data_IF_334316834674
#
_entry.id   IF_334316834674
#
_cell.length_a   1.000
_cell.length_b   1.000
_cell.length_c   1.000
_cell.angle_alpha   90.00
_cell.angle_beta   90.00
_cell.angle_gamma   90.00
#
_symmetry.space_group_name_H-M   'P 1'
#
loop_
_entity.id
_entity.type
_entity.pdbx_description
1 polymer ?
#
# COMPACT_ATOMS: atom_id res chain seq x y z
N UNK A 1 0.33 1.32 35.25
CA UNK A 1 0.72 1.78 36.48
C UNK A 1 0.62 0.71 37.77
N UNK A 2 1.67 0.20 38.46
CA UNK A 2 1.41 -0.58 39.57
C UNK A 2 1.75 0.36 40.30
N UNK A 3 0.72 0.10 41.74
CA UNK A 3 -0.05 0.53 42.88
C UNK A 3 0.92 -0.70 44.17
N UNK A 4 1.93 -0.30 45.00
CA UNK A 4 2.39 -1.28 45.66
C UNK A 4 1.80 -0.33 46.83
N UNK A 5 0.91 -1.24 47.85
CA UNK A 5 -0.01 -0.44 49.17
C UNK A 5 0.73 -1.17 50.52
N UNK A 6 0.51 -0.78 51.05
CA UNK A 6 0.70 -1.14 52.48
C UNK A 6 -0.72 -0.94 53.42
N UNK A 7 -1.44 -2.12 53.92
CA UNK A 7 -2.44 -1.49 54.77
C UNK A 7 -1.89 -0.96 56.23
N UNK A 8 -2.46 0.38 56.53
CA UNK A 8 -1.90 1.00 57.93
C UNK A 8 -1.62 2.00 57.59
N UNK A 9 -0.99 2.72 58.26
CA UNK A 9 -0.16 4.13 57.97
C UNK A 9 1.13 3.71 57.62
N UNK A 10 0.90 4.52 55.89
CA UNK A 10 2.16 4.04 55.03
C UNK A 10 1.76 5.28 53.62
N UNK A 11 3.38 5.75 53.17
CA UNK A 11 3.36 6.17 52.10
C UNK A 11 3.59 5.08 51.50
N UNK A 12 3.22 5.46 50.28
CA UNK A 12 2.76 5.53 48.94
C UNK A 12 4.26 5.10 48.07
N UNK A 13 4.37 4.15 47.19
CA UNK A 13 5.32 4.10 46.02
C UNK A 13 5.07 3.60 44.92
N UNK A 14 5.16 4.68 43.58
CA UNK A 14 4.51 4.50 42.63
C UNK A 14 5.69 4.19 41.68
N UNK A 15 4.84 3.04 41.10
CA UNK A 15 5.67 2.30 39.68
C UNK A 15 4.98 3.25 38.49
N UNK A 16 5.39 4.26 38.36
CA UNK A 16 4.98 4.86 37.12
C UNK A 16 5.86 4.31 35.47
N UNK A 17 5.28 3.50 34.91
CA UNK A 17 5.57 3.07 33.40
C UNK A 17 4.92 4.11 32.41
N UNK A 18 4.16 5.23 33.12
CA UNK A 18 4.01 6.54 31.83
C UNK A 18 5.18 7.25 31.71
N UNK A 19 5.88 6.94 30.59
CA UNK A 19 6.62 8.07 29.24
C UNK A 19 7.84 6.84 28.60
N UNK A 20 7.73 5.76 29.07
CA UNK A 20 8.21 4.73 27.70
C UNK A 20 7.32 3.58 27.42
N UNK A 21 7.32 3.85 25.83
CA UNK A 21 6.51 2.56 25.52
C UNK A 21 7.39 1.49 25.29
N UNK A 22 7.36 0.67 25.84
CA UNK A 22 8.26 -0.60 26.04
C UNK A 22 8.23 -1.48 24.61
N UNK A 23 8.91 -1.68 24.01
CA UNK A 23 9.08 -2.15 23.15
C UNK A 23 10.00 -3.86 23.01
N UNK A 24 9.69 -4.92 22.07
CA UNK A 24 10.56 -6.32 22.60
C UNK A 24 11.45 -6.48 22.59
N UNK A 25 12.47 -5.52 22.66
CA UNK A 25 14.06 -5.84 22.83
C UNK A 25 14.70 -4.78 24.48
N UNK A 26 14.07 -3.85 25.17
CA UNK A 26 14.21 -3.05 26.15
C UNK A 26 13.58 -3.59 27.33
N UNK A 27 13.09 -5.01 27.19
CA UNK A 27 12.98 -5.15 28.99
C UNK A 27 14.12 -6.38 29.38
N UNK A 28 15.27 -6.33 29.20
CA UNK A 28 17.12 -6.62 29.25
C UNK A 28 17.24 -6.22 30.59
N UNK A 29 16.81 -4.58 30.73
CA UNK A 29 17.01 -4.14 31.27
C UNK A 29 16.54 -2.79 32.70
N UNK A 30 15.65 -3.06 33.24
CA UNK A 30 14.50 -3.07 33.45
C UNK A 30 14.72 -2.83 34.71
N UNK A 31 15.74 -1.67 35.60
CA UNK A 31 16.47 -1.86 36.88
C UNK A 31 15.39 -0.93 37.65
N UNK A 32 15.02 -1.90 38.97
CA UNK A 32 14.01 -1.13 39.89
C UNK A 32 14.81 -0.53 40.91
N UNK A 33 14.78 0.77 41.20
CA UNK A 33 15.67 1.25 42.53
C UNK A 33 14.80 1.97 43.32
N UNK A 34 14.13 1.45 44.60
CA UNK A 34 13.32 2.16 45.28
C UNK A 34 14.16 2.58 46.47
N UNK A 35 14.14 3.85 46.78
CA UNK A 35 14.68 4.58 47.87
C UNK A 35 13.65 4.39 49.09
N UNK A 36 14.41 4.61 50.18
CA UNK A 36 13.97 4.41 51.74
C UNK A 36 14.86 4.85 52.93
N UNK A 37 14.31 6.42 53.42
CA UNK A 37 15.05 6.86 54.49
C UNK A 37 14.98 5.70 55.79
N UNK A 38 16.40 5.29 56.09
CA UNK A 38 17.05 4.55 56.67
C UNK A 38 17.37 3.06 56.76
N UNK A 39 17.27 2.70 55.79
CA UNK A 39 17.66 1.33 54.62
C UNK A 39 17.52 0.76 53.55
N UNK A 40 18.43 -0.07 53.09
CA UNK A 40 18.67 -0.97 52.01
C UNK A 40 17.15 -1.77 51.57
N UNK A 41 16.17 -2.17 50.70
CA UNK A 41 15.81 -3.33 50.63
C UNK A 41 16.54 -3.17 48.89
N UNK A 42 16.91 -4.32 48.81
CA UNK A 42 17.22 -4.80 47.43
C UNK A 42 16.34 -5.43 46.58
N UNK A 43 15.40 -4.81 45.87
CA UNK A 43 14.93 -5.84 45.09
C UNK A 43 15.83 -5.88 43.34
N UNK A 44 16.10 -7.49 43.70
CA UNK A 44 16.49 -8.17 42.39
C UNK A 44 15.74 -8.37 41.81
N UNK A 45 15.68 -7.71 40.76
CA UNK A 45 14.82 -8.84 39.31
C UNK A 45 16.05 -10.02 38.55
N UNK A 46 15.83 -11.07 39.26
CA UNK A 46 16.76 -12.04 38.75
C UNK A 46 15.96 -12.87 37.27
N UNK A 47 16.74 -12.04 36.39
CA UNK A 47 16.73 -12.50 35.09
C UNK A 47 16.80 -14.12 35.00
N UNK A 48 15.29 -14.78 34.63
CA UNK A 48 15.58 -16.47 33.90
C UNK A 48 16.23 -16.38 32.55
N UNK A 49 17.31 -16.47 32.53
CA UNK A 49 17.85 -16.70 30.59
C UNK A 49 17.64 -18.34 30.75
N UNK A 50 16.62 -18.46 29.63
CA UNK A 50 16.89 -19.52 28.85
C UNK A 50 16.18 -20.90 29.55
N UNK A 51 14.93 -21.00 29.38
CA UNK A 51 14.23 -22.32 29.64
C UNK A 51 13.43 -22.31 28.31
N UNK A 52 13.90 -23.46 27.59
CA UNK A 52 13.79 -24.28 26.23
C UNK A 52 11.75 -24.47 26.34
N UNK A 53 10.92 -23.79 25.92
CA UNK A 53 9.59 -24.24 25.17
C UNK A 53 9.71 -24.44 23.82
N UNK A 54 9.55 -25.53 23.42
CA UNK A 54 9.06 -26.40 22.38
C UNK A 54 8.26 -25.42 21.51
N UNK A 55 8.42 -25.40 20.33
CA UNK A 55 7.75 -24.53 19.56
C UNK A 55 6.67 -25.82 19.03
N UNK A 56 5.08 -25.59 19.13
CA UNK A 56 3.82 -25.82 19.01
C UNK A 56 2.55 -25.04 18.96
N UNK A 57 2.71 -24.46 20.22
CA UNK A 57 1.59 -23.46 20.65
C UNK A 57 2.08 -21.98 20.70
N UNK A 58 1.34 -20.99 19.55
CA UNK A 58 1.34 -19.47 19.79
C UNK A 58 1.00 -19.26 20.83
N UNK A 59 1.19 -18.89 22.09
CA UNK A 59 0.84 -18.15 23.52
C UNK A 59 1.47 -17.16 23.31
N UNK A 60 0.37 -15.77 23.79
CA UNK A 60 1.18 -14.30 24.09
C UNK A 60 1.88 -14.71 25.15
N UNK A 61 3.39 -14.13 24.98
CA UNK A 61 4.77 -13.78 26.19
C UNK A 61 4.25 -14.16 27.35
N UNK A 62 4.48 -14.50 27.77
CA UNK A 62 4.05 -14.83 29.76
C UNK A 62 5.89 -14.32 30.10
N UNK A 63 5.70 -12.77 30.75
CA UNK A 63 7.21 -12.47 31.47
C UNK A 63 6.42 -12.04 32.82
N UNK A 64 6.82 -13.05 33.74
CA UNK A 64 6.70 -13.49 35.01
C UNK A 64 7.81 -12.39 35.87
N UNK A 65 6.73 -11.14 36.21
CA UNK A 65 7.66 -10.23 37.37
C UNK A 65 7.36 -11.04 38.70
N UNK A 66 8.82 -11.17 39.42
CA UNK A 66 8.56 -11.77 41.08
C UNK A 66 8.99 -10.71 41.65
N UNK A 67 8.12 -10.57 42.61
CA UNK A 67 8.43 -9.70 44.06
C UNK A 67 8.62 -10.38 45.06
N UNK A 68 9.91 -9.99 45.79
CA UNK A 68 10.26 -10.77 47.06
C UNK A 68 9.91 -9.63 48.24
N UNK A 69 8.85 -9.90 49.24
CA UNK A 69 9.21 -9.65 50.42
C UNK A 69 9.90 -10.45 51.77
N UNK A 70 10.78 -9.72 51.88
CA UNK A 70 11.71 -10.24 53.61
C UNK A 70 10.57 -10.74 54.77
N UNK A 71 9.17 -10.06 54.60
CA UNK A 71 8.80 -9.40 56.12
C UNK A 71 7.35 -10.31 55.95
N UNK A 72 7.61 -11.47 57.24
CA UNK A 72 6.65 -12.03 57.54
C UNK A 72 4.85 -11.63 57.42
N UNK A 73 4.74 -11.34 58.21
CA UNK A 73 3.82 -10.42 59.05
C UNK A 73 2.89 -9.21 57.83
N UNK A 74 3.40 -9.19 56.82
CA UNK A 74 2.60 -7.90 56.03
C UNK A 74 2.03 -8.38 54.34
N UNK A 75 1.12 -8.06 53.92
CA UNK A 75 0.48 -8.07 52.70
C UNK A 75 1.09 -7.41 51.68
N UNK A 76 1.42 -7.91 50.32
CA UNK A 76 1.50 -6.47 49.53
C UNK A 76 0.63 -6.95 48.57
N UNK A 77 -0.49 -5.54 48.31
CA UNK A 77 -1.02 -6.16 47.34
C UNK A 77 -0.41 -5.05 45.99
N UNK A 78 -0.86 -5.55 44.80
CA UNK A 78 -0.58 -5.55 43.43
C UNK A 78 -1.52 -5.09 42.90
N UNK A 79 -2.09 -3.78 42.53
CA UNK A 79 -2.92 -3.13 41.58
C UNK A 79 -2.43 -2.34 40.48
N UNK A 80 -3.45 -2.76 39.82
CA UNK A 80 -3.80 -2.08 38.64
C UNK A 80 -3.87 -0.18 38.60
N UNK A 81 -3.32 0.60 37.59
CA UNK A 81 -3.78 1.92 38.05
C UNK A 81 -4.95 2.44 37.84
N UNK A 82 -6.10 1.56 37.34
CA UNK A 82 -7.47 1.79 37.60
C UNK A 82 -8.05 1.36 38.83
N UNK A 83 -6.97 1.00 39.91
CA UNK A 83 -7.47 0.68 41.34
C UNK A 83 -8.13 -0.97 41.16
N UNK A 84 -7.74 -1.51 40.21
CA UNK A 84 -8.57 -2.90 40.30
C UNK A 84 -7.17 -4.11 41.11
N UNK A 85 -7.75 -5.04 41.69
CA UNK A 85 -6.78 -5.74 42.54
C UNK A 85 -6.36 -6.80 41.66
N UNK A 86 -4.77 -6.80 41.45
CA UNK A 86 -4.49 -7.93 40.41
C UNK A 86 -3.95 -9.44 41.15
N UNK A 87 -3.68 -8.86 42.32
CA UNK A 87 -3.60 -10.12 43.87
C UNK A 87 -3.19 -9.57 44.94
N UNK A 88 -3.10 -10.86 45.93
CA UNK A 88 -2.66 -10.05 47.51
C UNK A 88 -1.81 -11.46 47.56
N UNK A 89 -0.67 -11.28 47.83
CA UNK A 89 0.79 -12.00 48.55
C UNK A 89 0.14 -11.76 50.41
N UNK A 90 -0.16 -13.11 50.92
CA UNK A 90 -0.46 -13.36 52.11
C UNK A 90 0.39 -14.16 52.44
N UNK A 91 1.76 -15.09 52.59
CA UNK A 91 2.21 -15.52 53.63
C UNK A 91 3.56 -15.91 52.87
N UNK A 92 4.49 -15.81 54.14
CA UNK A 92 6.05 -15.88 53.82
C UNK A 92 6.09 -17.11 52.64
N UNK A 93 6.82 -17.23 51.74
CA UNK A 93 7.41 -17.93 50.68
C UNK A 93 7.02 -17.32 49.41
N UNK A 94 7.85 -18.02 48.34
CA UNK A 94 8.12 -17.90 47.40
C UNK A 94 6.74 -17.93 46.38
N UNK A 95 6.03 -16.46 46.49
CA UNK A 95 5.08 -16.16 45.55
C UNK A 95 5.47 -15.65 44.21
N UNK A 96 4.88 -16.48 43.13
CA UNK A 96 5.14 -15.75 41.73
C UNK A 96 3.80 -15.16 41.39
N UNK A 97 3.80 -13.75 41.43
CA UNK A 97 2.36 -13.12 40.79
C UNK A 97 2.99 -12.85 39.46
N UNK A 98 2.24 -13.28 38.61
CA UNK A 98 2.04 -13.67 36.89
C UNK A 98 1.37 -12.34 36.84
N UNK A 99 1.89 -11.08 36.59
CA UNK A 99 1.27 -10.00 35.59
C UNK A 99 1.23 -10.13 34.31
N UNK A 100 -0.19 -10.32 33.73
CA UNK A 100 -0.30 -10.24 32.36
C UNK A 100 -0.19 -8.85 31.65
N UNK A 101 0.60 -8.72 31.61
CA UNK A 101 0.29 -7.21 30.53
C UNK A 101 0.41 -7.36 29.66
N UNK A 102 -1.18 -7.62 28.97
CA UNK A 102 -1.56 -7.55 27.68
C UNK A 102 -1.11 -6.64 26.86
N UNK A 103 -0.11 -6.68 25.98
CA UNK A 103 0.93 -6.40 25.03
C UNK A 103 -0.04 -6.04 23.95
N UNK A 104 -1.43 -5.93 24.28
CA UNK A 104 -2.72 -5.83 22.94
C UNK A 104 -2.59 -3.95 22.47
N UNK A 105 -1.64 -3.53 22.41
CA UNK A 105 -1.52 -2.22 22.26
C UNK A 105 0.08 -1.83 21.84
N UNK A 106 0.88 -2.30 21.36
CA UNK A 106 2.23 -2.52 20.70
C UNK A 106 1.63 -2.40 19.29
N UNK A 107 0.95 -1.53 18.68
CA UNK A 107 0.82 -0.89 17.31
C UNK A 107 1.69 0.41 16.92
N UNK A 108 2.18 0.07 16.06
CA UNK A 108 3.27 1.14 15.36
C UNK A 108 2.99 2.19 14.89
N UNK A 109 3.60 3.45 15.25
CA UNK A 109 2.38 4.83 14.70
C UNK A 109 2.38 4.80 13.21
N UNK A 110 1.38 5.56 12.33
CA UNK A 110 1.69 4.91 11.43
C UNK A 110 1.82 6.57 10.77
N UNK A 111 2.60 6.36 9.78
CA UNK A 111 3.28 7.26 8.73
C UNK A 111 2.30 8.92 8.38
N UNK A 112 2.53 9.91 8.37
CA UNK A 112 1.50 11.10 7.79
C UNK A 112 2.61 11.99 6.60
N UNK A 113 1.28 12.80 6.05
CA UNK A 113 1.76 13.68 5.41
C UNK A 113 1.99 12.96 3.72
N UNK A 114 1.02 12.19 3.21
CA UNK A 114 1.56 11.30 2.17
C UNK A 114 1.44 12.21 0.88
N UNK A 115 2.21 12.05 -0.06
CA UNK A 115 1.96 12.54 -1.31
C UNK A 115 2.69 11.62 -2.39
N UNK A 116 2.09 11.59 -4.16
CA UNK A 116 2.70 10.82 -5.08
C UNK A 116 1.80 12.37 -5.93
N UNK A 117 2.66 12.03 -7.31
CA UNK A 117 1.93 12.93 -8.50
C UNK A 117 2.71 12.23 -9.55
N UNK A 118 2.23 11.77 -10.41
CA UNK A 118 1.96 10.63 -11.36
C UNK A 118 2.71 11.38 -12.51
N UNK A 119 3.71 11.25 -13.28
CA UNK A 119 4.37 11.96 -14.34
C UNK A 119 4.50 10.97 -15.71
N UNK A 120 4.02 9.36 -15.20
CA UNK A 120 3.35 9.16 -16.74
C UNK A 120 2.37 9.17 -17.30
N UNK A 121 2.04 9.51 -18.67
CA UNK A 121 0.79 9.96 -19.15
C UNK A 121 -0.06 9.10 -19.65
N UNK A 122 0.87 7.74 -19.58
CA UNK A 122 -0.36 6.56 -20.49
C UNK A 122 -1.42 6.19 -19.29
N UNK A 123 -2.57 5.70 -19.63
CA UNK A 123 -3.66 5.28 -19.37
C UNK A 123 -3.17 3.88 -18.53
N UNK A 124 -3.79 3.74 -17.19
CA UNK A 124 -3.71 2.48 -16.03
C UNK A 124 -2.27 2.52 -16.12
N UNK A 125 -1.41 3.44 -15.69
CA UNK A 125 0.38 2.99 -16.07
C UNK A 125 1.00 4.54 -15.29
N UNK A 126 1.77 4.23 -14.02
CA UNK A 126 1.90 5.37 -13.23
C UNK A 126 3.81 5.88 -12.73
N UNK A 127 4.04 6.92 -13.20
CA UNK A 127 5.59 7.12 -12.70
C UNK A 127 5.53 8.49 -11.09
N UNK A 128 6.82 8.12 -10.56
CA UNK A 128 7.00 9.42 -9.91
C UNK A 128 7.14 9.18 -8.41
N UNK A 129 7.79 10.33 -7.29
CA UNK A 129 8.24 9.81 -6.32
C UNK A 129 6.59 9.66 -4.85
N UNK A 130 6.89 8.50 -4.68
CA UNK A 130 5.90 8.38 -3.39
C UNK A 130 6.57 8.78 -2.34
N UNK A 131 5.97 9.51 -1.46
CA UNK A 131 6.82 10.07 -0.18
C UNK A 131 5.79 10.13 0.85
N UNK A 132 6.45 10.47 2.01
CA UNK A 132 5.51 10.52 3.43
C UNK A 132 6.22 11.40 4.35
N UNK A 133 5.85 11.27 5.21
CA UNK A 133 6.80 11.96 6.96
C UNK A 133 6.12 10.48 7.40
N UNK A 134 7.77 10.34 8.22
CA UNK A 134 8.07 9.20 9.37
C UNK A 134 7.00 9.28 10.68
N UNK A 135 6.54 8.80 11.48
CA UNK A 135 5.64 9.19 12.78
C UNK A 135 7.05 9.97 13.82
N UNK A 136 5.65 10.71 14.48
CA UNK A 136 6.51 11.65 15.54
C UNK A 136 7.56 10.67 17.03
N UNK A 137 6.88 9.64 17.11
CA UNK A 137 7.40 8.00 17.84
C UNK A 137 7.60 6.82 16.35
N UNK A 138 9.02 6.83 16.32
CA UNK A 138 9.40 5.89 15.65
C UNK A 138 10.54 4.62 16.32
N UNK A 139 9.69 4.65 17.50
CA UNK A 139 10.88 3.58 18.26
C UNK A 139 9.77 2.12 18.09
N UNK A 140 10.93 1.11 17.99
CA UNK A 140 10.54 -0.25 17.22
C UNK A 140 10.04 -0.10 16.09
N UNK A 141 9.83 0.97 15.11
CA UNK A 141 9.69 1.23 13.80
C UNK A 141 10.91 0.62 12.94
N UNK A 142 11.20 -0.56 12.09
CA UNK A 142 12.25 -0.48 11.14
C UNK A 142 12.44 -0.23 9.71
N UNK A 143 11.46 0.37 9.76
CA UNK A 143 10.91 0.62 8.40
C UNK A 143 9.44 0.88 7.34
N UNK A 144 9.42 0.69 5.97
CA UNK A 144 7.52 1.49 5.53
C UNK A 144 7.44 -0.12 4.82
N UNK A 145 6.31 -0.53 4.57
CA UNK A 145 6.11 -1.21 3.93
C UNK A 145 4.39 -0.42 2.82
N UNK A 146 4.34 -0.37 1.50
CA UNK A 146 4.15 -0.04 0.94
C UNK A 146 2.93 -1.10 -0.16
N UNK A 147 1.89 -0.78 -0.43
CA UNK A 147 1.09 -1.60 -1.42
C UNK A 147 -0.15 -1.08 -1.53
N UNK A 148 -0.73 -1.65 -2.94
CA UNK A 148 -1.53 -1.61 -3.85
C UNK A 148 -2.71 -1.74 -2.81
N UNK A 149 -4.02 -0.60 -2.68
CA UNK A 149 -4.63 -0.45 -1.80
C UNK A 149 -6.36 0.13 -2.22
N UNK A 150 -7.13 0.17 -1.40
CA UNK A 150 -8.45 1.09 -2.09
C UNK A 150 -8.46 2.12 -0.95
N UNK A 151 -9.27 3.36 -0.94
CA UNK A 151 -9.58 4.48 -0.29
C UNK A 151 -9.99 4.42 1.02
N UNK A 152 -10.54 2.59 1.23
CA UNK A 152 -10.65 2.58 2.40
C UNK A 152 -9.54 1.62 3.28
N UNK A 153 -8.39 1.56 3.17
CA UNK A 153 -7.47 0.82 3.31
C UNK A 153 -7.25 -0.38 3.76
N UNK A 154 -8.08 -1.07 2.11
CA UNK A 154 -8.12 -2.51 2.32
C UNK A 154 -6.75 -3.08 1.55
N UNK A 155 -5.88 -3.40 1.57
CA UNK A 155 -4.76 -4.41 0.67
C UNK A 155 -5.51 -5.36 -0.27
N UNK A 156 -4.73 -4.62 -1.30
CA UNK A 156 -5.04 -5.54 -2.87
C UNK A 156 -3.98 -6.90 -2.94
N UNK A 157 -3.33 -6.86 -2.26
CA UNK A 157 -2.47 -8.28 -2.20
C UNK A 157 -1.77 -8.45 -0.46
N UNK A 158 -1.13 -9.29 -0.25
CA UNK A 158 -0.57 -10.22 0.76
C UNK A 158 0.55 -9.59 0.57
N UNK A 159 1.43 -9.61 -0.05
CA UNK A 159 2.95 -9.09 -0.79
C UNK A 159 2.84 -7.86 -0.90
N UNK A 160 3.77 -6.89 0.07
CA UNK A 160 4.07 -6.07 -0.40
C UNK A 160 4.97 -5.51 -1.43
N UNK A 161 4.48 -4.05 -2.53
CA UNK A 161 4.97 -3.34 -3.28
C UNK A 161 6.23 -3.11 -3.43
N UNK A 162 6.69 -2.72 -1.94
CA UNK A 162 8.09 -2.21 -1.77
C UNK A 162 8.02 -2.53 -0.13
N UNK A 163 9.12 -3.19 0.18
CA UNK A 163 9.95 -3.38 1.58
C UNK A 163 11.15 -1.94 1.57
N UNK A 164 10.88 -1.20 2.63
CA UNK A 164 11.82 0.01 2.55
C UNK A 164 12.58 0.34 3.77
N UNK A 165 13.51 -0.75 4.19
CA UNK A 165 14.47 -1.05 5.80
C UNK A 165 15.04 0.72 5.95
N UNK A 166 14.71 0.93 7.42
CA UNK A 166 15.48 1.99 7.77
C UNK A 166 14.02 3.17 7.85
N UNK A 167 13.96 3.81 9.25
CA UNK A 167 12.89 5.17 9.47
C UNK A 167 13.44 5.93 9.03
N UNK A 168 14.16 6.35 8.26
CA UNK A 168 14.06 7.69 7.76
C UNK A 168 14.10 7.40 6.42
N UNK A 169 13.63 6.16 5.81
CA UNK A 169 13.65 5.77 4.11
C UNK A 169 11.92 6.52 4.27
N UNK A 170 11.96 7.73 3.81
CA UNK A 170 10.05 7.97 3.81
C UNK A 170 9.63 8.39 2.00
N UNK A 171 10.77 7.75 1.35
CA UNK A 171 10.51 8.29 0.23
C UNK A 171 10.78 6.73 -1.09
N UNK A 172 10.14 6.14 -2.02
CA UNK A 172 10.00 5.34 -3.07
C UNK A 172 9.91 5.98 -4.28
N UNK A 173 10.68 5.55 -5.18
CA UNK A 173 10.45 5.99 -6.69
C UNK A 173 9.39 4.74 -7.31
N UNK A 174 8.22 5.53 -7.82
CA UNK A 174 7.75 4.03 -8.85
C UNK A 174 8.09 4.59 -10.35
N UNK A 175 8.49 3.61 -10.76
CA UNK A 175 9.29 3.27 -12.05
C UNK A 175 8.36 3.48 -12.99
N UNK A 176 8.80 3.98 -14.28
CA UNK A 176 8.04 4.17 -15.13
C UNK A 176 7.36 3.07 -16.12
N UNK A 177 5.97 2.90 -16.39
CA UNK A 177 5.19 2.19 -16.92
C UNK A 177 4.85 0.91 -15.98
N UNK A 178 5.00 1.76 -14.69
CA UNK A 178 4.31 0.39 -13.32
C UNK A 178 2.81 0.44 -13.72
N UNK A 179 2.35 -0.76 -14.19
CA UNK A 179 0.64 -1.03 -13.75
C UNK A 179 -0.01 -0.50 -12.56
N UNK A 180 -1.19 -0.08 -12.84
CA UNK A 180 -1.63 0.32 -11.49
C UNK A 180 -2.81 -1.26 -11.62
N UNK A 181 -3.06 -1.80 -10.70
CA UNK A 181 -3.69 -3.19 -10.75
C UNK A 181 -5.57 -2.79 -10.71
N UNK A 182 -6.11 -3.99 -11.15
CA UNK A 182 -7.57 -3.64 -10.74
C UNK A 182 -8.11 -3.19 -9.42
N UNK A 183 -8.77 -2.36 -8.99
CA UNK A 183 -9.57 -1.96 -7.67
C UNK A 183 -8.44 -1.01 -7.37
N UNK A 184 -6.99 -0.57 -7.90
CA UNK A 184 -5.82 -0.07 -6.78
C UNK A 184 -6.80 1.82 -7.27
N UNK A 185 -6.47 1.76 -5.72
CA UNK A 185 -7.27 3.75 -6.14
C UNK A 185 -5.83 4.42 -5.14
N UNK A 186 -5.13 3.80 -4.41
CA UNK A 186 -4.27 4.60 -3.34
C UNK A 186 -3.50 3.83 -2.98
N UNK A 187 -1.68 4.18 -3.11
CA UNK A 187 -1.09 3.48 -1.67
C UNK A 187 -1.33 3.18 -0.11
N UNK A 188 -0.57 2.37 -0.22
CA UNK A 188 -0.78 2.02 1.60
C UNK A 188 0.23 1.79 2.04
N UNK A 189 0.69 2.78 3.03
CA UNK A 189 1.94 3.09 3.68
C UNK A 189 1.91 2.24 5.23
N UNK A 190 2.69 1.12 5.33
CA UNK A 190 2.42 0.99 6.66
C UNK A 190 3.86 1.20 7.63
N UNK A 191 3.99 1.34 8.90
CA UNK A 191 5.03 1.40 9.43
C UNK A 191 5.56 -0.67 9.88
N UNK A 192 6.56 -1.14 9.80
CA UNK A 192 7.30 -2.24 10.54
C UNK A 192 8.26 -2.17 11.35
N UNK A 193 7.94 -3.44 11.87
CA UNK A 193 9.27 -3.41 12.72
C UNK A 193 9.13 -5.29 13.00
N UNK A 194 9.97 -5.48 14.34
CA UNK A 194 10.18 -6.65 14.43
C UNK A 194 8.65 -7.72 15.11
N UNK A 195 7.38 -6.95 15.40
CA UNK A 195 6.45 -7.46 15.58
C UNK A 195 5.45 -7.51 14.56
N UNK A 196 5.96 -7.14 13.51
CA UNK A 196 4.69 -7.31 12.00
C UNK A 196 4.81 -5.46 11.92
N UNK A 197 3.38 -5.23 11.16
CA UNK A 197 2.84 -4.01 10.64
C UNK A 197 2.16 -3.36 11.70
N UNK A 198 2.30 -1.60 11.16
CA UNK A 198 0.89 -1.30 11.89
C UNK A 198 -0.28 -1.59 11.89
N UNK A 199 -1.42 -1.70 12.50
CA UNK A 199 -2.93 -2.05 12.42
C UNK A 199 -3.93 -1.17 11.51
N UNK A 200 -3.01 0.16 10.93
CA UNK A 200 -3.75 1.01 10.49
C UNK A 200 -2.45 1.42 9.27
N UNK A 201 -2.64 2.25 8.38
CA UNK A 201 -1.77 2.81 7.32
C UNK A 201 -2.05 4.28 6.75
N UNK A 202 -1.50 4.65 6.37
CA UNK A 202 -1.32 5.91 5.60
C UNK A 202 -2.17 5.83 4.10
N UNK A 203 -2.79 6.45 3.78
CA UNK A 203 -3.64 6.18 2.60
C UNK A 203 -3.04 7.20 1.60
N UNK A 204 -2.62 6.81 0.32
CA UNK A 204 -1.82 7.70 -0.60
C UNK A 204 -2.91 7.81 -1.24
N UNK A 205 -3.96 8.77 -2.35
CA UNK A 205 -4.48 8.17 -3.33
C UNK A 205 -3.73 8.20 -4.49
N UNK A 206 -3.83 7.59 -5.55
CA UNK A 206 -3.20 7.47 -6.95
C UNK A 206 -4.29 8.49 -7.70
N UNK A 207 -3.78 9.07 -8.43
CA UNK A 207 -4.42 10.15 -9.54
C UNK A 207 -3.71 10.16 -10.92
N UNK A 208 -4.24 9.19 -11.52
CA UNK A 208 -3.49 8.91 -12.80
C UNK A 208 -3.56 9.83 -13.76
N UNK A 209 -2.44 10.48 -14.32
CA UNK A 209 -2.54 11.43 -15.35
C UNK A 209 -2.43 11.51 -16.37
N UNK A 210 -3.51 10.94 -17.39
CA UNK A 210 -3.51 10.56 -18.81
C UNK A 210 -3.58 11.50 -19.18
N UNK A 211 -2.64 11.91 -20.51
CA UNK A 211 -2.81 12.46 -21.88
C UNK A 211 -3.34 11.68 -22.96
N UNK A 212 -4.89 11.83 -22.92
CA UNK A 212 -5.00 11.07 -23.91
C UNK A 212 -5.07 11.42 -25.65
N UNK A 213 -5.16 10.62 -26.65
CA UNK A 213 -4.50 10.59 -27.75
C UNK A 213 -5.81 11.63 -28.47
N UNK A 214 -4.97 12.68 -29.49
CA UNK A 214 -5.50 13.13 -30.35
C UNK A 214 -6.50 13.27 -31.79
N UNK A 215 -7.49 13.47 -31.88
CA UNK A 215 -7.85 13.23 -32.85
C UNK A 215 -7.05 13.43 -34.18
N UNK A 216 -7.19 12.40 -34.86
CA UNK A 216 -5.96 12.35 -36.51
C UNK A 216 -6.94 13.43 -37.24
N UNK A 217 -5.98 14.60 -37.96
CA UNK A 217 -6.40 15.23 -38.82
C UNK A 217 -5.91 14.39 -40.61
N UNK A 218 -7.22 14.18 -40.74
CA UNK A 218 -7.32 13.70 -42.37
C UNK A 218 -6.89 15.17 -43.58
N UNK A 219 -5.98 15.26 -44.04
CA UNK A 219 -5.52 15.83 -44.64
C UNK A 219 -5.69 16.14 -46.44
N UNK A 220 -5.68 14.46 -46.95
CA UNK A 220 -6.61 13.78 -48.50
C UNK A 220 -7.16 13.11 -48.19
N UNK A 221 -8.79 12.84 -48.50
CA UNK A 221 -9.63 12.05 -48.92
C UNK A 221 -9.13 11.51 -49.67
N UNK A 222 -9.97 9.83 -49.93
CA UNK A 222 -10.02 8.99 -51.10
C UNK A 222 -10.65 10.16 -52.20
N UNK A 223 -9.98 9.68 -53.36
CA UNK A 223 -10.54 10.68 -54.83
C UNK A 223 -12.03 9.28 -55.28
N UNK A 224 -12.25 9.92 -56.05
CA UNK A 224 -13.69 9.59 -56.86
C UNK A 224 -12.43 8.44 -57.91
N UNK A 225 -13.46 6.88 -58.45
CA UNK A 225 -12.34 6.74 -59.91
C UNK A 225 -13.33 6.28 -60.52
N UNK A 226 -13.26 6.37 -61.76
CA UNK A 226 -13.57 5.44 -62.78
C UNK A 226 -12.89 4.59 -63.95
N UNK A 227 -13.26 3.47 -63.62
CA UNK A 227 -12.32 1.94 -64.18
C UNK A 227 -13.54 1.46 -65.21
N UNK A 228 -12.70 0.47 -66.16
CA UNK A 228 -13.11 -0.46 -66.44
C UNK A 228 -13.45 -1.71 -65.78
N UNK A 229 -14.48 -2.55 -66.10
CA UNK A 229 -14.65 -4.13 -65.40
C UNK A 229 -13.05 -4.86 -65.95
N UNK A 230 -12.93 -5.33 -64.40
CA UNK A 230 -11.78 -6.44 -64.85
C UNK A 230 -10.48 -5.50 -64.11
N UNK A 231 -10.61 -4.26 -64.32
CA UNK A 231 -9.04 -3.13 -63.97
C UNK A 231 -9.16 -2.92 -62.50
N UNK A 232 -8.57 -2.10 -61.73
CA UNK A 232 -8.36 -1.99 -60.44
C UNK A 232 -8.68 -0.58 -60.06
N UNK A 233 -8.94 -0.22 -58.84
CA UNK A 233 -9.04 1.36 -58.19
C UNK A 233 -8.35 1.15 -57.55
N UNK A 234 -7.53 2.71 -56.42
CA UNK A 234 -6.60 2.58 -55.61
C UNK A 234 -7.57 3.89 -55.30
N UNK A 235 -7.42 3.86 -53.68
CA UNK A 235 -7.82 4.69 -52.62
C UNK A 235 -6.53 4.93 -52.09
N UNK A 236 -6.74 6.23 -51.58
CA UNK A 236 -5.85 6.79 -50.63
C UNK A 236 -5.94 7.92 -49.53
N UNK A 237 -5.73 7.54 -48.24
CA UNK A 237 -5.86 8.83 -47.78
C UNK A 237 -4.70 9.48 -46.97
N UNK A 238 -4.18 10.55 -46.69
CA UNK A 238 -3.27 10.87 -46.02
C UNK A 238 -4.07 11.82 -44.58
N UNK A 239 -3.29 11.52 -43.61
CA UNK A 239 -3.32 11.29 -42.04
C UNK A 239 -1.99 12.05 -41.05
N UNK A 240 -2.15 12.46 -40.34
CA UNK A 240 -1.55 12.43 -39.35
C UNK A 240 -1.81 12.68 -38.09
N UNK A 241 -1.10 12.22 -36.83
CA UNK A 241 -1.49 12.51 -35.54
C UNK A 241 0.06 13.25 -34.98
N UNK A 242 -1.24 14.65 -34.47
CA UNK A 242 -0.71 15.96 -34.33
C UNK A 242 -0.01 15.69 -32.79
N UNK A 243 -0.46 14.88 -32.00
CA UNK A 243 0.72 14.70 -31.39
C UNK A 243 1.21 13.46 -31.23
N UNK A 244 2.22 13.33 -32.26
CA UNK A 244 2.79 12.03 -32.69
C UNK A 244 2.48 10.54 -32.36
N UNK A 245 1.31 10.59 -31.77
CA UNK A 245 1.03 8.97 -31.71
C UNK A 245 0.74 8.36 -32.96
N UNK A 246 0.18 7.09 -32.83
CA UNK A 246 0.73 5.68 -33.92
C UNK A 246 -0.83 5.81 -34.73
N UNK A 247 -0.75 6.08 -36.22
CA UNK A 247 -1.96 5.98 -36.97
C UNK A 247 -2.41 4.13 -37.22
N UNK A 248 -3.33 3.95 -37.05
CA UNK A 248 -3.57 2.75 -38.07
C UNK A 248 -5.20 3.04 -38.72
N UNK A 249 -5.45 2.08 -39.47
CA UNK A 249 -6.56 2.25 -41.01
C UNK A 249 -7.36 1.14 -40.77
N UNK A 250 -8.31 1.43 -41.51
CA UNK A 250 -9.69 0.64 -41.89
C UNK A 250 -10.30 0.71 -43.02
N UNK A 251 -10.05 -0.05 -43.83
CA UNK A 251 -11.38 0.62 -45.10
C UNK A 251 -12.66 -0.03 -44.77
N UNK A 252 -13.07 0.47 -45.49
CA UNK A 252 -14.89 0.37 -45.40
C UNK A 252 -15.72 0.19 -46.60
N UNK A 253 -16.63 -0.10 -47.29
CA UNK A 253 -17.40 -0.22 -48.30
C UNK A 253 -18.70 0.12 -47.88
N UNK A 254 -19.34 0.76 -48.72
CA UNK A 254 -20.96 1.09 -48.90
C UNK A 254 -21.55 0.60 -49.94
N UNK A 255 -22.26 -0.11 -49.81
CA UNK A 255 -22.93 -0.68 -51.53
C UNK A 255 -24.84 0.34 -51.56
N UNK A 256 -24.80 0.95 -50.19
CA UNK A 256 -26.01 1.43 -50.00
C UNK A 256 -25.95 2.93 -50.01
N UNK A 257 -25.24 3.70 -51.14
CA UNK A 257 -24.72 4.87 -50.87
C UNK A 257 -24.65 5.95 -49.70
N UNK A 258 -23.92 5.09 -48.67
CA UNK A 258 -23.21 5.43 -47.49
C UNK A 258 -24.56 5.18 -46.52
N UNK A 259 -25.30 4.30 -46.23
CA UNK A 259 -26.44 4.24 -45.39
C UNK A 259 -25.89 3.07 -44.43
N UNK A 260 -24.82 2.44 -44.98
CA UNK A 260 -24.38 1.43 -44.06
C UNK A 260 -23.17 0.80 -44.81
N UNK A 261 -22.06 1.02 -43.60
CA UNK A 261 -20.38 0.85 -44.27
C UNK A 261 -20.23 -0.65 -43.33
N UNK A 262 -19.34 -1.78 -43.86
CA UNK A 262 -18.76 -2.76 -43.84
C UNK A 262 -17.45 -2.48 -43.81
N UNK A 263 -16.70 -2.83 -42.74
CA UNK A 263 -15.43 -3.24 -43.11
C UNK A 263 -15.22 -4.06 -43.81
N UNK A 264 -13.37 -3.58 -44.95
CA UNK A 264 -13.13 -4.68 -45.81
C UNK A 264 -12.07 -5.60 -45.21
N UNK A 265 -12.65 -6.99 -45.16
CA UNK A 265 -11.94 -8.14 -44.76
C UNK A 265 -10.26 -7.96 -45.49
N UNK A 266 -9.45 -8.51 -44.34
CA UNK A 266 -8.20 -8.71 -44.90
C UNK A 266 -7.14 -7.72 -45.01
N UNK A 267 -6.27 -7.41 -44.50
CA UNK A 267 -5.12 -6.29 -44.74
C UNK A 267 -5.30 -5.16 -45.56
N UNK A 268 -6.75 -4.41 -45.42
CA UNK A 268 -7.10 -2.73 -46.12
C UNK A 268 -6.94 -2.33 -44.50
N UNK A 269 -5.54 -2.45 -44.03
CA UNK A 269 -5.17 -1.81 -42.88
C UNK A 269 -3.80 -0.56 -43.37
N UNK A 270 -3.98 -0.20 -44.48
CA UNK A 270 -2.50 0.64 -44.90
C UNK A 270 -3.12 1.61 -45.26
N UNK A 271 -2.59 3.16 -45.66
CA UNK A 271 -2.87 3.89 -46.21
C UNK A 271 -3.57 4.15 -47.59
N UNK A 272 -3.37 3.05 -48.24
CA UNK A 272 -3.63 3.14 -49.53
C UNK A 272 -4.48 1.47 -49.10
N UNK A 273 -5.27 1.25 -50.25
CA UNK A 273 -6.36 0.20 -50.23
C UNK A 273 -5.92 0.12 -52.33
N UNK A 274 -5.98 -1.01 -52.44
CA UNK A 274 -6.12 -1.30 -54.10
C UNK A 274 -7.11 -2.17 -54.21
N UNK A 275 -8.49 -2.12 -54.69
CA UNK A 275 -9.64 -2.81 -55.27
C UNK A 275 -9.13 -4.50 -55.79
N UNK A 276 -10.43 -5.45 -55.42
CA UNK A 276 -10.13 -6.68 -56.71
C UNK A 276 -10.40 -6.02 -57.60
N UNK A 277 -10.50 -7.15 -58.37
CA UNK A 277 -10.85 -6.75 -59.80
C UNK A 277 -12.31 -6.23 -60.15
N UNK A 278 -12.38 -4.94 -60.64
CA UNK A 278 -13.55 -4.70 -60.07
C UNK A 278 -15.13 -5.00 -61.15
N UNK A 279 -15.84 -4.90 -60.88
CA UNK A 279 -17.26 -5.78 -61.64
C UNK A 279 -18.60 -5.11 -61.94
N UNK A 280 -19.14 -5.22 -62.29
CA UNK A 280 -20.37 -4.34 -62.86
C UNK A 280 -21.07 -4.04 -61.14
N UNK A 281 -21.09 -4.95 -60.40
CA UNK A 281 -21.70 -4.55 -58.59
C UNK A 281 -20.61 -3.65 -58.00
N UNK A 282 -19.92 -3.28 -58.63
CA UNK A 282 -19.31 -2.45 -57.47
C UNK A 282 -19.51 -0.81 -58.21
N UNK A 283 -20.23 -0.74 -59.40
CA UNK A 283 -20.61 1.01 -59.52
C UNK A 283 -21.87 1.02 -58.56
N UNK A 284 -21.39 2.18 -58.14
CA UNK A 284 -21.90 3.32 -57.22
C UNK A 284 -21.46 2.55 -55.97
N UNK A 285 -20.42 1.56 -55.62
CA UNK A 285 -19.92 1.83 -54.36
C UNK A 285 -19.07 2.79 -53.84
N UNK A 286 -19.22 2.81 -52.73
CA UNK A 286 -18.95 4.03 -51.65
C UNK A 286 -17.23 3.51 -51.13
N UNK A 287 -16.31 4.39 -50.62
CA UNK A 287 -15.34 3.56 -49.89
C UNK A 287 -15.18 4.68 -49.19
N UNK A 288 -14.55 4.43 -47.94
CA UNK A 288 -14.08 5.10 -46.58
C UNK A 288 -13.03 5.00 -46.10
N UNK A 289 -11.94 5.46 -45.55
CA UNK A 289 -11.03 4.87 -44.44
C UNK A 289 -11.31 5.54 -42.88
N UNK A 290 -11.16 4.82 -42.00
CA UNK A 290 -11.22 5.34 -40.76
C UNK A 290 -9.95 4.80 -40.19
N UNK A 291 -9.51 5.97 -40.00
CA UNK A 291 -8.34 6.43 -38.93
C UNK A 291 -7.98 6.39 -37.65
N UNK A 292 -7.21 5.79 -36.81
CA UNK A 292 -7.41 5.94 -35.65
C UNK A 292 -6.57 5.72 -34.78
N UNK A 293 -5.99 6.93 -34.30
CA UNK A 293 -4.61 7.44 -33.26
C UNK A 293 -4.83 6.81 -32.13
N UNK A 294 -3.46 6.33 -31.76
CA UNK A 294 -3.46 5.71 -30.44
C UNK A 294 -2.23 6.32 -29.96
N UNK A 295 -2.34 6.76 -28.31
CA UNK A 295 -1.42 7.15 -27.65
C UNK A 295 -1.37 7.05 -26.78
N UNK A 296 -0.61 6.99 -25.65
CA UNK A 296 -0.44 6.98 -23.98
C UNK A 296 -1.98 5.37 -23.69
N UNK A 297 -1.87 4.81 -24.53
CA UNK A 297 -2.79 3.65 -24.09
C UNK A 297 -4.53 3.82 -24.41
N UNK A 298 -4.62 5.28 -24.82
CA UNK A 298 -5.85 5.43 -25.09
C UNK A 298 -5.98 5.75 -26.95
N UNK A 299 -7.46 5.71 -27.46
CA UNK A 299 -7.55 6.20 -28.91
C UNK A 299 -8.46 6.99 -29.16
N UNK A 300 -8.05 7.56 -30.59
CA UNK A 300 -9.44 8.76 -30.91
C UNK A 300 -9.38 8.78 -32.61
N UNK A 301 -10.62 8.47 -33.09
CA UNK A 301 -11.09 7.95 -34.37
C UNK A 301 -11.45 9.10 -35.49
N UNK A 302 -11.20 9.27 -36.65
CA UNK A 302 -11.88 10.18 -37.17
C UNK A 302 -11.70 9.09 -39.06
#
# INVERSE_FOLDING_TARGET
MIKLGRTGNRDISYIDLFGKKIYGHDMASILLKGMHTGGYYSVNSVNYTEASLSAEDYEPVTHALAFWTSDVDRTVQVGSGDGSTIGDLTRAGNSTIYAHVALSSLHYDVPTGGAFADTDESDKRIAGELSWTKPADTNGITGYKVYWGTAGGTKLSAEALYTLPGVNNCSQTIRSGTAVPDGATCFLVYSYGLTGESSSCLVIPIVDHVVAAQAPVINTHPADATKNIGETATFAVSAIAPDGGSLTYQWQRSLDSGGTWSDLDGAATSASYITPALTYADNGAQYRCVVTNSKNGTTATA
#
